data_IF_755582413484
#
_entry.id   IF_755582413484
#
_cell.length_a   1.000
_cell.length_b   1.000
_cell.length_c   1.000
_cell.angle_alpha   90.00
_cell.angle_beta   90.00
_cell.angle_gamma   90.00
#
_symmetry.space_group_name_H-M   'P 1'
#
loop_
_entity.id
_entity.type
_entity.pdbx_description
1 polymer ?
#
# COMPACT_ATOMS: atom_id res chain seq x y z
N UNK A 1 -0.40 -12.73 -16.03
CA UNK A 1 0.74 -11.66 -16.58
C UNK A 1 0.47 -10.29 -15.94
N UNK A 2 -0.80 -9.66 -15.69
CA UNK A 2 -1.00 -8.40 -14.80
C UNK A 2 -0.42 -8.13 -13.49
N UNK A 3 -0.52 -9.08 -13.06
CA UNK A 3 -0.67 -9.34 -11.58
C UNK A 3 0.84 -8.68 -10.87
N UNK A 4 1.91 -9.85 -12.00
CA UNK A 4 2.93 -9.76 -11.71
C UNK A 4 4.04 -8.44 -12.10
N UNK A 5 3.09 -7.96 -12.89
CA UNK A 5 3.65 -6.46 -13.17
C UNK A 5 3.25 -5.57 -12.33
N UNK A 6 2.34 -5.75 -11.78
CA UNK A 6 1.51 -4.47 -10.68
C UNK A 6 2.44 -4.35 -9.13
N UNK A 7 2.83 -5.73 -8.93
CA UNK A 7 3.98 -6.67 -8.05
C UNK A 7 4.91 -5.67 -8.05
N UNK A 8 5.65 -5.87 -9.78
CA UNK A 8 6.74 -5.41 -9.97
C UNK A 8 6.97 -3.83 -9.62
N UNK A 9 6.23 -3.09 -10.03
CA UNK A 9 5.93 -1.43 -9.90
C UNK A 9 5.05 -1.27 -8.27
N UNK A 10 4.93 -2.15 -7.68
CA UNK A 10 4.47 -1.38 -6.17
C UNK A 10 5.74 -1.57 -5.29
N UNK A 11 6.73 -2.90 -5.77
CA UNK A 11 8.24 -2.98 -5.28
C UNK A 11 8.98 -1.86 -5.39
N UNK A 12 9.17 -1.03 -6.95
CA UNK A 12 10.26 -0.27 -7.19
C UNK A 12 9.10 0.99 -6.43
N UNK A 13 8.32 1.35 -5.93
CA UNK A 13 7.85 2.39 -5.99
C UNK A 13 8.40 2.36 -4.02
N UNK A 14 8.20 1.29 -3.26
CA UNK A 14 8.52 0.83 -1.96
C UNK A 14 9.65 1.03 -1.87
N UNK A 15 10.24 0.54 -2.52
CA UNK A 15 12.38 1.20 -2.33
C UNK A 15 12.72 2.23 -2.26
N UNK A 16 11.96 3.38 -2.90
CA UNK A 16 12.22 4.54 -2.65
C UNK A 16 11.58 5.16 -1.71
N UNK A 17 10.96 4.22 -0.67
CA UNK A 17 10.25 4.95 0.46
C UNK A 17 11.41 5.55 1.32
N UNK A 18 11.28 6.68 2.67
CA UNK A 18 12.21 6.74 3.65
C UNK A 18 12.39 5.20 4.44
N UNK A 19 11.89 4.73 5.13
CA UNK A 19 12.06 3.25 5.54
C UNK A 19 13.03 1.98 4.94
N UNK A 20 12.48 1.95 3.97
CA UNK A 20 13.85 1.20 2.52
C UNK A 20 14.96 1.66 3.10
N UNK A 21 15.31 3.18 2.58
CA UNK A 21 16.44 3.61 2.45
C UNK A 21 17.18 3.85 3.72
N UNK A 22 16.15 3.71 4.56
CA UNK A 22 16.58 4.10 6.00
C UNK A 22 17.39 2.60 6.46
N UNK A 23 16.29 1.61 6.60
CA UNK A 23 17.21 0.24 6.27
C UNK A 23 18.39 -0.44 5.47
N UNK A 24 18.36 0.17 4.46
CA UNK A 24 19.64 0.17 3.27
C UNK A 24 20.72 0.94 3.67
N UNK A 25 20.10 2.16 4.23
CA UNK A 25 21.74 2.87 4.92
C UNK A 25 21.94 2.12 6.07
N UNK A 26 21.47 1.69 6.77
CA UNK A 26 21.97 0.51 8.31
C UNK A 26 22.30 -0.35 7.72
N UNK A 27 22.07 -0.92 6.86
CA UNK A 27 23.00 -2.12 6.38
C UNK A 27 24.52 -1.69 5.48
N UNK A 28 24.30 -1.00 4.89
CA UNK A 28 25.99 -0.26 4.19
C UNK A 28 26.74 0.13 5.83
N UNK A 29 26.06 0.50 6.51
CA UNK A 29 26.68 1.05 7.90
C UNK A 29 27.59 0.07 8.36
N UNK A 30 26.92 -0.95 8.78
CA UNK A 30 26.97 -2.11 9.22
C UNK A 30 27.94 -3.03 8.57
N UNK A 31 27.73 -3.38 7.17
CA UNK A 31 28.51 -4.23 6.36
C UNK A 31 29.78 -3.38 6.53
N UNK A 32 30.22 -2.23 5.96
CA UNK A 32 31.20 -1.44 6.37
C UNK A 32 31.85 -1.56 7.72
N UNK A 33 31.28 -1.51 8.50
CA UNK A 33 31.87 -1.78 10.14
C UNK A 33 32.17 -2.96 10.24
N UNK A 34 31.97 -4.04 9.37
CA UNK A 34 32.75 -5.24 9.71
C UNK A 34 34.32 -5.54 10.41
N UNK A 35 34.94 -6.21 11.03
CA UNK A 35 36.18 -6.16 11.44
C UNK A 35 37.42 -6.93 10.35
N UNK A 36 36.91 -7.78 9.14
CA UNK A 36 37.21 -8.38 8.06
C UNK A 36 37.90 -6.98 6.86
N UNK A 37 36.47 -5.64 7.27
CA UNK A 37 37.27 -4.94 6.58
C UNK A 37 37.77 -3.97 7.27
N UNK A 38 38.36 -3.82 8.40
CA UNK A 38 38.93 -2.98 9.69
C UNK A 38 40.47 -2.37 8.71
N UNK A 39 41.21 -2.84 7.84
CA UNK A 39 42.39 -2.43 7.38
C UNK A 39 42.23 -2.05 6.50
N UNK A 40 41.11 -1.84 5.51
CA UNK A 40 40.55 -1.27 4.54
C UNK A 40 39.07 -1.05 4.41
N UNK A 41 38.24 -0.16 4.97
CA UNK A 41 36.76 0.11 5.08
C UNK A 41 35.98 0.54 4.08
N UNK A 42 37.35 1.20 3.22
CA UNK A 42 36.92 2.20 2.02
C UNK A 42 37.63 1.48 1.18
N UNK A 43 38.15 0.28 0.54
CA UNK A 43 38.64 -0.67 -0.15
C UNK A 43 37.67 -0.92 -0.99
N UNK A 44 37.50 -1.53 -2.29
CA UNK A 44 36.74 -2.25 -3.48
C UNK A 44 35.88 -3.10 -2.96
N UNK A 45 36.62 -4.21 -1.89
CA UNK A 45 35.59 -5.14 -1.44
C UNK A 45 34.77 -4.81 -0.30
N UNK A 46 35.00 -3.99 0.24
CA UNK A 46 34.44 -3.39 1.44
C UNK A 46 33.01 -2.65 0.98
N UNK A 47 33.81 -1.89 -0.15
CA UNK A 47 32.60 -1.06 -0.76
C UNK A 47 31.47 -1.65 -1.33
N UNK A 48 32.16 -2.60 -2.80
CA UNK A 48 30.80 -3.83 -3.33
C UNK A 48 30.26 -4.79 -2.00
N UNK A 49 31.05 -5.23 -1.21
CA UNK A 49 30.07 -5.64 0.15
C UNK A 49 28.96 -5.00 1.00
N UNK A 50 29.07 -4.10 0.98
CA UNK A 50 28.24 -2.93 1.54
C UNK A 50 27.33 -2.18 0.75
N UNK A 51 27.63 -2.25 -0.71
CA UNK A 51 26.42 -2.17 -1.81
C UNK A 51 25.81 -2.81 -1.85
N UNK A 52 26.35 -4.45 -2.01
CA UNK A 52 25.73 -5.72 -2.03
C UNK A 52 24.38 -5.55 -0.89
N UNK A 53 24.62 -5.28 0.37
CA UNK A 53 24.29 -5.47 1.71
C UNK A 53 22.99 -4.50 1.76
N UNK A 54 23.34 -3.15 1.47
CA UNK A 54 21.75 -2.37 1.23
C UNK A 54 20.89 -2.55 -0.06
N UNK A 55 21.23 -3.18 -1.00
CA UNK A 55 20.58 -3.65 -2.11
C UNK A 55 19.80 -4.85 -1.82
N UNK A 56 20.72 -5.43 -1.25
CA UNK A 56 19.80 -6.85 -0.58
C UNK A 56 18.56 -6.58 0.54
N UNK A 57 18.82 -5.55 1.70
CA UNK A 57 17.98 -4.82 2.59
C UNK A 57 17.10 -4.06 2.08
N UNK A 58 17.50 -3.46 0.89
CA UNK A 58 16.40 -2.76 -0.12
C UNK A 58 15.09 -3.58 -0.69
N UNK A 59 15.62 -4.88 -1.32
CA UNK A 59 15.11 -5.65 -1.66
C UNK A 59 13.76 -6.58 -0.65
N UNK A 60 14.57 -6.85 0.83
CA UNK A 60 13.68 -7.30 1.67
C UNK A 60 13.12 -6.74 2.49
N UNK A 61 13.10 -4.92 2.94
CA UNK A 61 12.12 -4.53 3.29
C UNK A 61 11.29 -3.84 2.58
N UNK A 62 11.56 -3.57 1.25
CA UNK A 62 10.41 -3.42 0.12
C UNK A 62 9.24 -4.85 0.45
N UNK A 63 9.55 -6.00 0.23
CA UNK A 63 8.48 -6.91 -0.01
C UNK A 63 8.22 -7.33 0.92
N UNK A 64 8.80 -7.06 2.73
CA UNK A 64 7.93 -6.89 3.82
C UNK A 64 6.77 -6.02 4.06
N UNK A 65 7.10 -4.86 3.62
CA UNK A 65 5.91 -3.53 3.40
C UNK A 65 4.91 -4.26 2.38
N UNK A 66 5.25 -4.33 1.30
CA UNK A 66 4.09 -5.18 0.63
C UNK A 66 3.57 -6.29 1.28
N UNK A 67 4.26 -7.17 1.80
CA UNK A 67 3.42 -8.25 2.85
C UNK A 67 2.75 -7.71 3.65
N UNK A 68 2.89 -6.82 4.23
CA UNK A 68 2.12 -6.25 5.67
C UNK A 68 1.09 -5.21 5.24
N UNK A 69 1.58 -4.43 3.93
CA UNK A 69 -0.09 -3.58 2.99
C UNK A 69 -0.57 -4.72 2.77
N UNK A 70 -0.56 -5.68 2.03
CA UNK A 70 -1.65 -6.61 1.72
C UNK A 70 -2.49 -7.10 2.64
N UNK A 71 -2.07 -7.66 4.02
CA UNK A 71 -2.11 -8.29 4.98
C UNK A 71 -3.32 -7.40 5.70
N UNK A 72 -2.69 -5.75 5.96
CA UNK A 72 -3.83 -4.71 6.12
C UNK A 72 -4.77 -4.84 5.06
N UNK A 73 -5.02 -4.68 3.84
CA UNK A 73 -5.69 -5.20 3.36
C UNK A 73 -6.88 -5.96 2.85
N UNK A 74 -6.64 -7.32 3.11
CA UNK A 74 -7.55 -8.13 3.96
C UNK A 74 -8.01 -8.51 4.98
N UNK A 75 -7.68 -7.80 5.78
CA UNK A 75 -8.43 -7.06 7.19
C UNK A 75 -9.37 -6.34 7.31
N UNK A 76 -9.29 -5.75 6.56
CA UNK A 76 -10.08 -4.21 6.11
C UNK A 76 -11.19 -4.64 5.19
N UNK A 77 -10.96 -5.68 3.84
CA UNK A 77 -12.03 -6.29 3.66
C UNK A 77 -12.82 -6.94 4.56
N UNK A 78 -11.81 -7.62 5.44
CA UNK A 78 -12.78 -9.10 6.00
C UNK A 78 -13.92 -8.21 7.11
N UNK A 79 -13.22 -7.04 7.63
CA UNK A 79 -13.93 -6.14 8.60
C UNK A 79 -15.39 -5.53 7.90
N UNK A 80 -14.80 -4.76 6.63
CA UNK A 80 -16.31 -4.65 5.37
C UNK A 80 -17.06 -5.27 5.14
N UNK A 81 -16.92 -6.53 4.98
CA UNK A 81 -17.64 -7.63 4.73
C UNK A 81 -18.56 -8.02 5.82
N UNK A 82 -17.83 -7.96 7.15
CA UNK A 82 -18.86 -8.24 8.57
C UNK A 82 -19.46 -6.84 8.99
N UNK A 83 -19.56 -6.01 8.63
CA UNK A 83 -19.62 -4.87 8.69
C UNK A 83 -21.18 -4.60 7.57
N UNK A 84 -21.14 -5.05 6.50
CA UNK A 84 -22.00 -5.24 5.39
C UNK A 84 -23.35 -5.90 5.94
N UNK A 85 -23.13 -6.92 6.75
CA UNK A 85 -24.17 -8.00 7.42
C UNK A 85 -24.48 -7.48 7.98
N UNK A 86 -24.33 -6.28 9.31
CA UNK A 86 -24.95 -5.62 9.87
C UNK A 86 -26.00 -4.95 8.99
N UNK A 87 -27.33 -5.30 9.34
CA UNK A 87 -28.18 -4.22 8.52
C UNK A 87 -28.41 -2.68 9.27
N UNK A 88 -27.66 -2.11 8.07
CA UNK A 88 -27.48 -0.92 8.16
C UNK A 88 -28.91 0.02 9.03
N UNK A 89 -28.89 0.98 10.22
CA UNK A 89 -30.31 1.19 10.45
C UNK A 89 -30.52 2.25 9.45
N UNK A 90 -31.87 2.14 8.98
CA UNK A 90 -32.37 2.92 7.88
C UNK A 90 -31.94 4.46 7.61
N UNK A 91 -31.22 4.88 6.96
CA UNK A 91 -31.18 6.30 6.61
C UNK A 91 -32.51 7.37 7.03
N UNK A 92 -32.83 8.02 7.16
CA UNK A 92 -33.87 8.94 7.27
C UNK A 92 -34.27 9.53 5.74
N UNK A 93 -33.00 9.72 5.31
CA UNK A 93 -32.47 10.08 3.77
C UNK A 93 -33.77 9.30 3.11
N UNK A 94 -32.91 8.01 3.11
CA UNK A 94 -33.03 6.61 2.24
C UNK A 94 -34.86 6.46 2.39
N UNK A 95 -35.39 6.74 3.48
CA UNK A 95 -36.88 6.95 3.39
C UNK A 95 -37.76 7.83 2.67
N UNK A 96 -36.92 9.19 3.08
CA UNK A 96 -37.33 10.26 2.02
C UNK A 96 -36.79 10.48 0.36
N UNK A 97 -36.31 9.49 0.25
CA UNK A 97 -35.89 8.91 -1.27
C UNK A 97 -37.02 8.07 -1.82
N UNK A 98 -37.58 7.35 -0.75
CA UNK A 98 -38.31 6.02 -1.27
C UNK A 98 -39.74 6.97 -1.74
N UNK A 99 -40.32 7.95 -0.67
CA UNK A 99 -41.06 8.49 -0.59
C UNK A 99 -41.06 9.45 -1.56
N UNK A 100 -40.47 10.00 -2.16
CA UNK A 100 -40.04 10.83 -3.40
C UNK A 100 -40.28 10.07 -4.62
N UNK A 101 -39.56 9.09 -4.62
CA UNK A 101 -40.14 8.72 -5.85
C UNK A 101 -41.26 7.30 -6.00
N UNK A 102 -41.86 7.27 -5.04
CA UNK A 102 -43.54 7.12 -5.09
C UNK A 102 -44.05 8.17 -5.82
N UNK A 103 -43.78 9.24 -5.14
CA UNK A 103 -44.43 10.98 -5.86
C UNK A 103 -45.05 10.44 -7.42
N UNK A 104 -45.88 10.82 -7.78
CA UNK A 104 -46.39 10.78 -9.15
C UNK A 104 -45.58 11.94 -9.50
N UNK A 105 -44.83 12.38 -11.05
CA UNK A 105 -44.69 13.32 -11.54
C UNK A 105 -45.81 13.96 -11.77
N UNK A 106 -45.93 15.62 -11.36
CA UNK A 106 -46.81 16.48 -11.47
C UNK A 106 -46.69 16.82 -13.28
N UNK A 107 -47.86 16.93 -13.65
CA UNK A 107 -47.87 16.85 -15.89
C UNK A 107 -47.17 18.40 -15.92
N UNK A 108 -47.07 19.75 -14.68
CA UNK A 108 -45.86 20.19 -14.67
C UNK A 108 -44.40 20.40 -15.14
N UNK A 109 -43.70 19.35 -14.28
CA UNK A 109 -42.36 19.02 -14.78
C UNK A 109 -42.40 18.03 -15.58
N UNK A 110 -43.30 17.22 -16.22
CA UNK A 110 -42.75 16.59 -17.44
C UNK A 110 -43.19 17.80 -18.81
N UNK A 111 -43.59 18.61 -18.72
CA UNK A 111 -43.51 19.54 -20.08
C UNK A 111 -42.66 20.61 -19.76
N UNK A 112 -41.95 20.62 -18.41
CA UNK A 112 -40.36 21.26 -18.37
C UNK A 112 -39.02 20.93 -18.89
N UNK A 113 -39.00 19.53 -19.45
CA UNK A 113 -37.81 18.11 -19.57
C UNK A 113 -38.09 18.30 -20.94
N UNK A 114 -39.19 18.76 -21.88
CA UNK A 114 -39.27 18.33 -23.29
C UNK A 114 -38.53 19.55 -23.80
#
# INVERSE_FOLDING_TARGET
>A
MVAAAYRASALEMLARSPKVEAEARRAYATEKGRRRHEWAPDGPIALAAAEKAAADARARTSEHLLAAWLDQLRTTQEQNAADAMVPAPRSPWADRLAELAARPLDDEVLGAIA
#
